data_IF_270344276731
#
_entry.id   IF_270344276731
#
_cell.length_a   1.000
_cell.length_b   1.000
_cell.length_c   1.000
_cell.angle_alpha   90.00
_cell.angle_beta   90.00
_cell.angle_gamma   90.00
#
_symmetry.space_group_name_H-M   'P 1'
#
loop_
_entity.id
_entity.type
_entity.pdbx_description
1 polymer ?
#
# COMPACT_ATOMS: atom_id res chain seq x y z
N UNK A 1 -0.16 -5.54 13.89
CA UNK A 1 0.98 -4.53 15.20
C UNK A 1 1.93 -5.31 16.24
N UNK A 2 2.79 -4.65 16.44
CA UNK A 2 4.05 -5.54 16.98
C UNK A 2 4.38 -4.30 18.07
N UNK A 3 4.46 -5.28 19.50
CA UNK A 3 4.76 -4.44 20.60
C UNK A 3 6.76 -4.26 20.66
N UNK A 4 7.18 -3.56 20.82
CA UNK A 4 8.75 -3.31 20.89
C UNK A 4 9.19 -2.26 21.84
N UNK A 5 10.51 -3.09 22.49
CA UNK A 5 10.88 -2.65 23.42
C UNK A 5 12.07 -1.28 23.26
N UNK A 6 11.47 -0.13 23.14
CA UNK A 6 12.59 1.38 22.41
C UNK A 6 13.62 1.91 23.56
N UNK A 7 14.88 1.81 23.49
CA UNK A 7 15.35 2.93 24.43
C UNK A 7 15.50 3.49 24.17
N UNK A 8 15.02 4.93 25.50
CA UNK A 8 14.85 6.36 25.17
C UNK A 8 16.53 6.91 24.03
N UNK A 9 15.75 7.65 23.44
CA UNK A 9 17.24 8.90 22.59
C UNK A 9 16.35 10.18 22.78
N UNK A 10 16.76 10.89 23.95
CA UNK A 10 16.67 12.07 24.19
C UNK A 10 17.52 13.21 23.26
N UNK A 11 17.98 12.75 22.20
CA UNK A 11 18.85 13.67 20.96
C UNK A 11 17.86 13.23 19.87
N UNK A 12 16.87 12.66 20.13
CA UNK A 12 15.74 12.21 19.00
C UNK A 12 14.35 12.21 19.50
N UNK A 13 14.12 13.08 20.56
CA UNK A 13 13.00 12.91 21.32
C UNK A 13 12.32 12.05 21.34
N UNK A 14 13.02 10.86 21.46
CA UNK A 14 12.32 9.42 21.20
C UNK A 14 12.02 8.91 22.39
N UNK A 15 11.01 8.77 22.92
CA UNK A 15 10.58 8.63 24.78
C UNK A 15 11.11 6.89 24.73
N UNK A 16 11.83 6.29 25.77
CA UNK A 16 11.55 4.88 25.93
C UNK A 16 10.42 3.83 26.23
N UNK A 17 10.53 2.74 26.42
CA UNK A 17 9.47 1.83 26.49
C UNK A 17 8.89 0.88 25.73
N UNK A 18 7.69 0.62 25.96
CA UNK A 18 6.93 -0.05 24.47
C UNK A 18 6.19 0.55 23.93
N UNK A 19 6.66 0.60 22.57
CA UNK A 19 6.32 1.01 21.53
C UNK A 19 5.50 0.08 20.74
N UNK A 20 4.29 1.01 20.27
CA UNK A 20 3.62 -0.25 19.18
C UNK A 20 4.19 0.09 17.48
N UNK A 21 4.56 -0.65 16.56
CA UNK A 21 4.40 -0.30 15.03
C UNK A 21 3.91 -1.29 14.33
N UNK A 22 4.13 -0.91 13.36
CA UNK A 22 3.19 -1.50 12.13
C UNK A 22 4.48 -2.46 11.83
N UNK A 23 3.51 -4.20 11.43
CA UNK A 23 4.63 -5.16 10.89
C UNK A 23 4.59 -5.37 9.42
N UNK A 24 5.38 -5.93 9.43
CA UNK A 24 5.58 -6.52 7.63
C UNK A 24 4.04 -7.00 7.64
N UNK A 25 3.91 -7.12 6.52
CA UNK A 25 2.54 -8.02 5.75
C UNK A 25 2.96 -8.60 4.46
N UNK A 26 2.26 -9.66 4.51
CA UNK A 26 2.58 -10.76 3.06
C UNK A 26 1.71 -9.78 2.17
N UNK A 27 2.36 -9.62 0.76
CA UNK A 27 1.42 -8.40 -0.42
C UNK A 27 0.98 -9.72 -1.01
N UNK A 28 0.48 -10.95 -0.53
CA UNK A 28 -0.30 -11.62 -0.93
C UNK A 28 -1.65 -11.64 -0.04
N UNK A 29 -1.60 -10.80 0.66
CA UNK A 29 -2.83 -10.81 1.63
C UNK A 29 -3.49 -9.22 1.95
N UNK A 30 -3.04 -8.34 0.89
CA UNK A 30 -4.15 -7.03 0.23
C UNK A 30 -3.71 -7.40 -0.66
N UNK A 31 -5.12 -6.28 -1.31
CA UNK A 31 -5.92 -6.19 -2.69
C UNK A 31 -6.28 -4.75 -2.87
N UNK A 32 -5.66 -4.55 -4.07
CA UNK A 32 -5.67 -2.57 -4.76
C UNK A 32 -6.86 -2.57 -4.54
N UNK A 33 -6.87 -1.05 -3.72
CA UNK A 33 -8.57 -0.77 -4.33
C UNK A 33 -8.87 0.16 -5.10
N UNK A 34 -9.61 0.31 -6.50
CA UNK A 34 -9.59 0.79 -7.65
C UNK A 34 -10.37 2.64 -7.45
N UNK A 35 -9.30 3.54 -7.52
CA UNK A 35 -9.72 5.00 -7.53
C UNK A 35 -10.99 5.23 -8.00
N UNK A 36 -11.37 4.66 -9.56
CA UNK A 36 -12.76 4.70 -9.52
C UNK A 36 -13.62 4.62 -9.42
N UNK A 37 -13.72 2.89 -9.19
CA UNK A 37 -15.18 2.47 -8.41
C UNK A 37 -15.42 2.09 -7.01
N UNK A 38 -13.86 2.41 -5.86
CA UNK A 38 -13.68 1.65 -4.82
C UNK A 38 -13.90 0.59 -4.52
N UNK A 39 -13.61 -0.41 -5.15
CA UNK A 39 -13.98 -1.72 -5.13
C UNK A 39 -12.79 -2.10 -5.12
N UNK A 40 -12.39 -2.98 -3.92
CA UNK A 40 -11.59 -4.09 -4.19
C UNK A 40 -11.25 -4.81 -5.79
N UNK A 41 -9.93 -4.73 -6.50
CA UNK A 41 -9.90 -5.59 -7.74
C UNK A 41 -8.35 -6.53 -7.87
N UNK A 42 -8.58 -6.75 -9.25
CA UNK A 42 -7.53 -7.59 -9.38
C UNK A 42 -7.25 -6.05 -10.73
N UNK A 43 -5.74 -6.53 -10.89
CA UNK A 43 -5.02 -5.73 -12.15
C UNK A 43 -5.02 -6.69 -13.40
N UNK A 44 -5.63 -5.96 -14.71
CA UNK A 44 -4.82 -5.46 -15.60
C UNK A 44 -3.59 -5.21 -16.35
N UNK A 45 -2.72 -5.50 -16.95
CA UNK A 45 -2.32 -4.19 -18.24
C UNK A 45 -2.63 -4.22 -19.17
N UNK A 46 -2.75 -2.88 -19.72
CA UNK A 46 -3.25 -2.22 -21.33
C UNK A 46 -1.95 -1.25 -21.20
N UNK A 47 -1.53 -1.33 -23.08
CA UNK A 47 -1.21 -0.13 -23.21
C UNK A 47 -2.20 0.72 -23.85
N UNK A 48 -1.84 1.88 -23.51
CA UNK A 48 -2.36 3.23 -24.21
C UNK A 48 -2.27 3.53 -25.06
N UNK A 49 -2.45 4.80 -26.26
CA UNK A 49 -2.15 5.03 -27.59
C UNK A 49 -0.86 5.73 -27.96
N UNK A 50 -1.02 6.33 -26.58
CA UNK A 50 1.00 7.17 -25.90
C UNK A 50 1.85 6.29 -25.88
N UNK A 51 1.82 4.93 -26.16
CA UNK A 51 2.74 3.97 -26.11
C UNK A 51 2.89 3.32 -24.35
N UNK A 52 2.09 4.26 -23.28
CA UNK A 52 2.38 3.75 -22.55
C UNK A 52 1.58 2.56 -21.77
N UNK A 53 2.71 1.69 -20.83
CA UNK A 53 2.16 0.49 -20.15
C UNK A 53 1.17 1.05 -18.66
N UNK A 54 0.14 0.47 -18.78
CA UNK A 54 -0.64 1.02 -17.72
C UNK A 54 -1.25 -0.13 -16.81
N UNK A 55 -1.58 -0.29 -15.82
CA UNK A 55 -2.74 -0.72 -14.74
C UNK A 55 -3.88 -1.00 -15.08
N UNK A 56 -4.82 -1.43 -15.42
CA UNK A 56 -6.18 -1.81 -15.34
C UNK A 56 -6.88 -2.31 -14.44
N UNK A 57 -8.17 -1.75 -13.87
CA UNK A 57 -8.99 -2.66 -13.04
C UNK A 57 -9.73 -3.62 -13.97
N UNK A 58 -9.53 -4.49 -13.10
CA UNK A 58 -10.81 -5.86 -14.15
C UNK A 58 -12.15 -5.90 -14.18
N UNK A 59 -12.47 -4.76 -12.90
CA UNK A 59 -13.67 -4.62 -12.45
C UNK A 59 -14.45 -3.97 -13.61
N UNK A 60 -13.96 -2.55 -13.42
CA UNK A 60 -14.59 -1.30 -14.38
C UNK A 60 -13.96 -0.62 -15.17
N UNK A 61 -12.66 -1.78 -16.03
CA UNK A 61 -11.43 -1.34 -16.90
C UNK A 61 -10.77 0.16 -17.31
N UNK A 62 -11.63 1.00 -15.68
CA UNK A 62 -10.30 1.89 -15.42
C UNK A 62 -9.02 2.56 -15.20
N UNK A 63 -8.26 2.81 -15.35
CA UNK A 63 -6.46 3.50 -15.18
C UNK A 63 -6.44 3.53 -13.66
N UNK A 64 -5.73 2.23 -13.22
CA UNK A 64 -5.35 2.56 -11.88
C UNK A 64 -4.14 3.78 -11.45
N UNK A 65 -3.45 4.02 -12.66
CA UNK A 65 -2.02 4.31 -12.71
C UNK A 65 -2.55 5.62 -12.93
N UNK A 66 -2.54 6.94 -11.52
CA UNK A 66 -3.19 8.59 -11.76
C UNK A 66 -1.76 8.32 -11.38
#
# INVERSE_FOLDING_TARGET
MVKRHTRPNPRQNVKGGVVEHEAALHASNVQLICPDCGAPTRIGRRLLGDGRKVRICRKCDGVVDR
#
